data_IF_428042299881
#
_entry.id   IF_428042299881
#
_cell.length_a   1.000
_cell.length_b   1.000
_cell.length_c   1.000
_cell.angle_alpha   90.00
_cell.angle_beta   90.00
_cell.angle_gamma   90.00
#
_symmetry.space_group_name_H-M   'P 1'
#
loop_
_entity.id
_entity.type
_entity.pdbx_description
1 polymer ?
#
# COMPACT_ATOMS: atom_id res chain seq x y z
N UNK A 1 10.72 -31.52 -60.82
CA UNK A 1 11.26 -30.93 -59.33
C UNK A 1 11.46 -29.27 -59.50
N UNK A 2 11.03 -28.59 -59.54
CA UNK A 2 11.00 -26.87 -59.59
C UNK A 2 11.49 -26.56 -58.17
N UNK A 3 12.65 -26.50 -57.24
CA UNK A 3 13.07 -25.81 -56.51
C UNK A 3 12.52 -24.77 -56.06
N UNK A 4 10.84 -24.69 -55.58
CA UNK A 4 10.66 -23.42 -54.98
C UNK A 4 10.54 -23.65 -52.98
N UNK A 5 12.07 -22.90 -52.71
CA UNK A 5 12.60 -22.86 -51.50
C UNK A 5 12.34 -20.79 -51.41
N UNK A 6 10.96 -20.91 -50.61
CA UNK A 6 10.87 -19.32 -50.62
C UNK A 6 10.96 -19.31 -48.92
N UNK A 7 12.60 -19.47 -48.93
CA UNK A 7 13.47 -19.41 -47.33
C UNK A 7 14.80 -19.23 -47.53
N UNK A 8 15.64 -18.21 -47.89
CA UNK A 8 17.09 -18.45 -47.51
C UNK A 8 17.43 -17.97 -48.65
N UNK A 9 17.28 -16.88 -49.88
CA UNK A 9 18.33 -16.32 -50.38
C UNK A 9 18.59 -15.02 -50.00
N UNK A 10 19.50 -14.39 -49.89
CA UNK A 10 20.35 -13.88 -49.10
C UNK A 10 20.38 -12.33 -50.07
N UNK A 11 19.50 -11.30 -50.46
CA UNK A 11 19.71 -10.29 -51.34
C UNK A 11 20.15 -9.25 -50.65
N UNK A 12 21.27 -8.63 -50.82
CA UNK A 12 21.94 -7.40 -49.78
C UNK A 12 21.55 -6.33 -50.55
N UNK A 13 20.63 -5.40 -49.58
CA UNK A 13 20.38 -4.27 -50.17
C UNK A 13 19.40 -3.29 -49.39
N UNK A 14 19.18 -4.07 -48.55
CA UNK A 14 18.36 -2.87 -47.22
C UNK A 14 18.53 -3.71 -45.99
N UNK A 15 18.94 -3.25 -44.78
CA UNK A 15 18.89 -3.95 -43.56
C UNK A 15 17.86 -5.20 -43.43
N UNK A 16 18.54 -6.10 -43.23
CA UNK A 16 18.29 -7.29 -43.03
C UNK A 16 17.69 -7.45 -41.78
N UNK A 17 16.58 -6.47 -41.38
CA UNK A 17 15.69 -7.14 -40.63
C UNK A 17 15.35 -8.39 -40.97
N UNK A 18 15.81 -9.64 -40.53
CA UNK A 18 15.10 -10.67 -40.80
C UNK A 18 13.90 -11.26 -40.99
N UNK A 19 13.02 -12.00 -41.61
CA UNK A 19 12.16 -12.80 -41.83
C UNK A 19 11.33 -11.99 -40.36
N UNK A 20 10.40 -11.38 -40.29
CA UNK A 20 9.35 -10.87 -38.74
C UNK A 20 8.50 -11.71 -39.28
N UNK A 21 7.69 -12.79 -39.63
CA UNK A 21 6.88 -13.56 -39.64
C UNK A 21 7.28 -14.33 -38.93
N UNK A 22 6.33 -14.81 -38.67
CA UNK A 22 6.29 -16.12 -37.52
C UNK A 22 6.96 -17.62 -38.59
N UNK A 23 7.53 -18.44 -37.51
CA UNK A 23 7.90 -19.57 -38.43
C UNK A 23 7.08 -20.37 -38.21
N UNK A 24 6.96 -21.42 -39.39
CA UNK A 24 5.88 -22.05 -39.49
C UNK A 24 6.50 -23.56 -38.15
N UNK A 25 5.47 -24.58 -38.20
CA UNK A 25 5.64 -25.59 -37.83
C UNK A 25 6.22 -26.60 -37.73
N UNK A 26 6.40 -26.47 -39.31
CA UNK A 26 7.41 -27.21 -39.93
C UNK A 26 8.92 -26.99 -39.91
N UNK A 27 8.89 -25.15 -40.31
CA UNK A 27 10.69 -24.74 -40.05
C UNK A 27 11.07 -24.98 -37.87
N UNK A 28 10.01 -24.53 -36.85
CA UNK A 28 10.10 -24.77 -35.62
C UNK A 28 10.08 -26.21 -35.19
N UNK A 29 9.57 -27.29 -35.73
CA UNK A 29 9.46 -28.57 -35.53
C UNK A 29 8.23 -28.55 -34.24
N UNK A 30 7.92 -27.61 -34.00
CA UNK A 30 7.16 -27.57 -32.36
C UNK A 30 5.87 -27.35 -32.98
N UNK A 31 4.66 -28.30 -32.52
CA UNK A 31 3.27 -28.99 -32.84
C UNK A 31 3.30 -28.44 -31.43
N UNK A 32 2.01 -27.12 -31.23
CA UNK A 32 1.18 -27.08 -30.52
C UNK A 32 -0.40 -27.12 -30.43
N UNK A 33 -0.63 -28.21 -31.35
CA UNK A 33 -1.94 -28.32 -31.88
C UNK A 33 -2.98 -28.06 -32.11
N UNK A 34 -2.41 -27.09 -33.30
CA UNK A 34 -2.50 -26.22 -34.17
C UNK A 34 -2.32 -26.49 -35.69
N UNK A 35 -2.94 -26.30 -36.56
CA UNK A 35 -2.61 -26.15 -38.28
C UNK A 35 -1.54 -25.38 -38.46
N UNK A 36 -1.99 -23.94 -38.30
CA UNK A 36 -1.44 -22.54 -38.21
C UNK A 36 -0.49 -21.91 -36.75
N UNK A 37 0.45 -21.55 -36.68
CA UNK A 37 0.73 -21.37 -35.33
C UNK A 37 -0.17 -19.77 -34.90
N UNK A 38 -0.67 -19.15 -36.55
CA UNK A 38 -1.84 -18.01 -35.84
C UNK A 38 -2.93 -18.00 -35.83
N UNK A 39 -3.22 -19.42 -35.78
CA UNK A 39 -4.48 -20.19 -35.21
C UNK A 39 -4.76 -20.14 -33.82
N UNK A 40 -3.42 -19.85 -32.59
CA UNK A 40 -3.80 -19.52 -31.45
C UNK A 40 -4.66 -18.35 -30.81
N UNK A 41 -5.55 -18.60 -30.66
CA UNK A 41 -6.32 -18.09 -29.82
C UNK A 41 -5.58 -17.68 -28.22
N UNK A 42 -5.83 -16.56 -27.55
CA UNK A 42 -5.61 -16.23 -26.20
C UNK A 42 -7.56 -16.44 -25.24
N UNK A 43 -7.21 -16.99 -24.81
CA UNK A 43 -8.70 -17.36 -23.75
C UNK A 43 -8.28 -16.52 -22.29
N UNK A 44 -8.76 -15.19 -21.96
CA UNK A 44 -8.49 -14.53 -20.70
C UNK A 44 -9.37 -15.49 -19.40
N UNK A 45 -9.30 -15.71 -18.06
CA UNK A 45 -9.97 -16.09 -17.31
C UNK A 45 -11.36 -16.14 -17.21
N UNK A 46 -12.07 -16.76 -17.39
CA UNK A 46 -13.65 -16.88 -16.76
C UNK A 46 -13.88 -16.41 -15.29
N UNK A 47 -12.87 -16.03 -14.72
CA UNK A 47 -13.22 -15.13 -13.42
C UNK A 47 -12.88 -13.77 -13.43
N UNK A 48 -14.05 -12.87 -12.17
CA UNK A 48 -13.84 -11.89 -11.82
C UNK A 48 -11.92 -11.00 -11.85
N UNK A 49 -11.85 -10.45 -12.53
CA UNK A 49 -10.41 -9.81 -11.81
C UNK A 49 -11.31 -8.77 -10.84
N UNK A 50 -10.79 -8.95 -9.45
CA UNK A 50 -11.00 -8.23 -8.23
C UNK A 50 -10.52 -6.57 -9.18
N UNK A 51 -11.45 -5.85 -9.35
CA UNK A 51 -11.24 -4.76 -9.62
C UNK A 51 -11.20 -3.95 -8.16
N UNK A 52 -9.93 -3.57 -8.03
CA UNK A 52 -9.82 -2.79 -7.48
C UNK A 52 -10.24 -0.77 -7.45
N UNK A 53 -9.93 -0.17 -6.46
CA UNK A 53 -10.41 1.31 -6.27
C UNK A 53 -9.19 1.90 -7.12
N UNK A 54 -9.12 2.80 -7.97
CA UNK A 54 -8.05 3.05 -8.60
C UNK A 54 -8.56 2.84 -10.07
N UNK A 55 -8.70 2.26 -10.36
CA UNK A 55 -9.04 1.78 -12.10
C UNK A 55 -9.48 3.12 -13.10
N UNK A 56 -9.73 4.17 -12.28
CA UNK A 56 -10.52 4.97 -12.82
C UNK A 56 -9.98 6.54 -12.95
N UNK A 57 -9.74 7.02 -13.79
CA UNK A 57 -9.09 8.82 -13.15
C UNK A 57 -10.07 9.37 -12.48
N UNK A 58 -11.63 9.19 -12.14
CA UNK A 58 -12.23 9.76 -11.06
C UNK A 58 -11.97 9.24 -9.81
N UNK A 59 -11.40 7.78 -9.74
CA UNK A 59 -10.98 7.32 -8.75
C UNK A 59 -9.88 7.37 -8.07
N UNK A 60 -8.88 7.80 -9.11
CA UNK A 60 -7.24 8.11 -9.01
C UNK A 60 -7.45 9.62 -8.50
N UNK A 61 -8.30 9.68 -8.96
CA UNK A 61 -8.32 12.01 -8.54
C UNK A 61 -9.21 11.99 -6.91
N UNK A 62 -10.06 10.86 -6.60
CA UNK A 62 -10.68 11.50 -5.35
C UNK A 62 -10.39 10.93 -4.38
N UNK A 63 -9.28 9.59 -4.71
CA UNK A 63 -9.03 8.94 -3.60
C UNK A 63 -9.53 7.81 -3.21
N UNK A 64 -8.99 6.40 -2.78
CA UNK A 64 -9.86 5.66 -2.10
C UNK A 64 -10.37 5.70 -0.96
N UNK A 65 -11.96 5.80 -0.49
CA UNK A 65 -12.50 5.75 0.66
C UNK A 65 -11.97 4.75 1.90
N UNK A 66 -11.64 5.52 3.10
CA UNK A 66 -11.32 4.96 3.99
C UNK A 66 -11.97 3.59 4.45
N UNK A 67 -13.53 3.67 4.35
CA UNK A 67 -14.03 2.78 4.54
C UNK A 67 -13.85 1.11 4.01
N UNK A 68 -13.49 1.76 2.70
CA UNK A 68 -12.93 0.69 1.52
C UNK A 68 -11.85 0.14 2.08
N UNK A 69 -10.98 1.28 2.29
CA UNK A 69 -9.46 0.44 2.71
C UNK A 69 -9.28 -0.10 4.20
N UNK A 70 -9.96 0.11 5.32
CA UNK A 70 -10.23 -0.92 6.45
C UNK A 70 -10.80 -1.73 6.40
N UNK A 71 -11.51 -2.21 4.81
CA UNK A 71 -12.45 -3.40 4.72
C UNK A 71 -11.53 -4.47 4.00
N UNK A 72 -10.26 -3.53 3.47
CA UNK A 72 -8.57 -4.86 3.06
C UNK A 72 -8.07 -4.89 3.96
N UNK A 73 -7.75 -4.19 5.04
CA UNK A 73 -7.03 -4.73 6.17
C UNK A 73 -7.52 -5.92 6.94
N UNK A 74 -6.49 -6.68 6.93
CA UNK A 74 -6.19 -7.82 7.39
C UNK A 74 -5.79 -7.84 9.17
N UNK A 75 -5.76 -8.73 9.98
CA UNK A 75 -5.33 -8.47 11.33
C UNK A 75 -3.46 -9.02 11.70
N UNK A 76 -3.15 -7.96 12.10
CA UNK A 76 -1.71 -8.56 12.32
C UNK A 76 -1.37 -10.36 12.68
N UNK A 77 -0.58 -11.57 12.01
CA UNK A 77 -1.16 -12.69 13.17
C UNK A 77 -0.14 -12.63 14.31
N UNK A 78 0.46 -12.14 14.35
CA UNK A 78 1.72 -11.76 15.60
C UNK A 78 1.24 -11.81 16.96
N UNK A 79 -0.10 -10.68 16.90
CA UNK A 79 -0.44 -10.77 17.94
C UNK A 79 -1.23 -11.74 18.47
N UNK A 80 -1.56 -13.01 17.83
CA UNK A 80 -1.62 -14.83 18.57
C UNK A 80 -0.86 -15.25 20.21
N UNK A 81 -0.03 -14.67 20.17
CA UNK A 81 1.18 -14.76 20.84
C UNK A 81 1.35 -13.93 22.14
N UNK A 82 0.18 -12.68 22.05
CA UNK A 82 0.42 -11.82 23.29
C UNK A 82 -1.11 -11.49 23.84
N UNK A 83 -1.59 -12.11 24.05
CA UNK A 83 -2.70 -13.26 24.80
C UNK A 83 -2.20 -12.78 26.25
N UNK A 84 -0.99 -11.93 25.97
CA UNK A 84 -0.73 -11.12 28.03
C UNK A 84 -0.65 -10.14 27.36
N UNK A 85 -1.14 -8.90 28.09
CA UNK A 85 -0.66 -7.95 28.27
C UNK A 85 -0.89 -6.25 27.03
N UNK A 86 -2.46 -6.34 26.72
CA UNK A 86 -3.07 -5.92 26.52
C UNK A 86 -4.45 -5.53 27.10
N UNK A 87 -3.63 -6.20 28.42
CA UNK A 87 -4.38 -5.23 29.48
C UNK A 87 -4.20 -3.55 29.56
N UNK A 88 -5.13 -2.52 29.79
CA UNK A 88 -4.58 -1.75 29.51
C UNK A 88 -3.75 -1.45 31.19
N UNK A 89 -2.68 -1.91 31.24
CA UNK A 89 -2.19 -1.40 32.89
C UNK A 89 -1.60 -0.85 31.97
N UNK A 90 -1.45 0.78 32.67
CA UNK A 90 -0.98 1.77 32.06
C UNK A 90 -1.67 3.12 31.89
N UNK A 91 -3.01 3.04 31.28
CA UNK A 91 -3.42 4.77 31.56
C UNK A 91 -4.59 4.92 32.91
N UNK A 92 -2.95 5.18 33.56
CA UNK A 92 -3.40 5.86 34.74
C UNK A 92 -4.26 6.87 34.73
N UNK A 93 -5.62 6.60 35.27
CA UNK A 93 -6.69 7.13 34.95
C UNK A 93 -7.05 8.62 35.91
N UNK A 94 -5.84 8.56 36.70
CA UNK A 94 -5.41 10.09 37.69
C UNK A 94 -4.46 11.30 36.81
N UNK A 95 -3.86 10.00 35.69
CA UNK A 95 -2.78 11.12 35.34
C UNK A 95 -3.54 11.76 34.46
N UNK A 96 -4.02 13.21 34.72
CA UNK A 96 -4.51 13.63 33.62
C UNK A 96 -3.07 14.94 33.81
N UNK A 97 -2.41 15.63 32.48
CA UNK A 97 -1.59 16.47 32.34
C UNK A 97 -0.28 16.44 32.55
N UNK A 98 0.58 17.28 32.07
CA UNK A 98 1.88 17.05 32.34
C UNK A 98 2.36 18.76 32.91
N UNK A 99 1.47 19.83 32.53
CA UNK A 99 1.78 20.98 32.45
C UNK A 99 1.50 21.76 34.41
N UNK A 100 2.72 21.47 35.48
CA UNK A 100 2.43 22.50 36.58
C UNK A 100 2.59 24.25 36.38
N UNK A 101 1.82 24.37 37.10
CA UNK A 101 1.66 25.76 37.65
C UNK A 101 2.68 26.27 37.87
N UNK A 102 3.60 27.23 36.83
CA UNK A 102 4.49 28.27 36.89
C UNK A 102 4.03 29.31 38.26
N UNK A 103 4.41 29.43 39.04
CA UNK A 103 4.56 29.92 40.34
C UNK A 103 5.24 31.74 39.60
N UNK A 104 6.02 31.75 38.88
CA UNK A 104 6.31 33.10 38.64
C UNK A 104 6.22 33.47 37.30
N UNK A 105 4.76 32.73 36.84
CA UNK A 105 4.30 33.36 35.37
C UNK A 105 3.73 34.45 36.00
N UNK A 106 3.11 35.09 36.49
CA UNK A 106 2.71 36.30 36.83
C UNK A 106 3.35 37.76 36.67
N UNK A 107 3.33 38.28 35.65
CA UNK A 107 4.33 39.53 35.71
C UNK A 107 5.40 39.28 34.36
N UNK A 108 5.43 38.39 34.00
CA UNK A 108 6.28 37.76 32.78
C UNK A 108 5.71 38.66 31.30
N UNK A 109 6.04 39.30 30.50
CA UNK A 109 5.88 39.52 28.83
C UNK A 109 5.54 38.97 28.25
N UNK A 110 5.22 37.18 28.05
CA UNK A 110 4.66 36.34 27.41
C UNK A 110 3.74 35.73 27.98
N UNK A 111 2.93 34.64 27.02
CA UNK A 111 1.87 34.35 27.06
C UNK A 111 1.93 32.39 27.55
N UNK A 112 3.36 32.53 29.07
CA UNK A 112 3.45 31.34 29.31
C UNK A 112 3.22 30.87 30.76
N UNK A 113 2.26 29.85 31.37
CA UNK A 113 1.70 29.94 32.37
C UNK A 113 1.70 28.54 32.94
N UNK A 114 3.32 27.56 32.52
CA UNK A 114 2.87 26.42 32.99
C UNK A 114 4.07 25.53 32.37
N UNK A 115 4.96 24.95 33.74
CA UNK A 115 5.96 24.25 32.47
C UNK A 115 5.85 22.61 32.78
N UNK A 116 6.14 22.16 31.73
CA UNK A 116 5.87 20.63 31.47
C UNK A 116 7.34 19.96 32.68
N UNK A 117 6.95 18.97 33.23
CA UNK A 117 7.20 18.22 34.32
C UNK A 117 8.00 16.80 34.11
N UNK A 118 7.27 16.05 33.48
CA UNK A 118 7.41 14.62 32.81
C UNK A 118 8.42 14.66 31.96
N UNK A 119 8.78 13.07 31.68
CA UNK A 119 10.07 12.28 30.94
C UNK A 119 9.32 12.35 29.43
N UNK A 120 10.05 13.33 28.62
CA UNK A 120 10.07 13.43 27.04
C UNK A 120 10.00 11.90 26.40
N UNK A 121 9.08 11.35 25.96
CA UNK A 121 9.21 10.18 24.86
C UNK A 121 7.86 8.51 25.50
N UNK A 122 7.27 8.97 26.69
CA UNK A 122 6.69 7.57 27.28
C UNK A 122 5.24 8.19 26.09
N UNK A 123 4.63 8.08 25.39
CA UNK A 123 3.37 7.66 24.73
C UNK A 123 2.23 8.52 24.78
N UNK A 124 2.49 9.77 25.44
CA UNK A 124 1.35 10.85 25.82
C UNK A 124 1.19 12.11 24.10
N UNK A 125 -0.23 12.02 23.96
CA UNK A 125 -0.31 12.92 22.70
C UNK A 125 -0.18 14.04 23.88
N UNK A 126 -0.47 15.28 22.89
CA UNK A 126 -0.23 16.47 22.85
C UNK A 126 -1.38 17.24 23.54
N UNK A 127 -2.49 16.20 23.46
CA UNK A 127 -3.75 16.93 23.67
C UNK A 127 -4.09 16.11 25.14
N UNK A 128 -3.79 15.19 25.86
CA UNK A 128 -3.51 14.52 26.42
C UNK A 128 -2.71 15.33 28.15
N UNK A 129 -1.42 15.49 27.69
CA UNK A 129 -0.73 16.84 28.39
C UNK A 129 -1.38 17.84 29.13
N UNK A 130 -2.56 18.18 28.22
CA UNK A 130 -3.54 20.03 28.84
C UNK A 130 -4.66 19.53 29.04
N UNK A 131 -4.93 18.33 29.72
CA UNK A 131 -5.99 18.01 30.56
C UNK A 131 -5.84 18.04 32.31
N UNK A 132 -6.73 18.66 33.07
CA UNK A 132 -5.81 18.33 34.19
C UNK A 132 -7.13 17.88 35.15
N UNK A 133 -7.24 16.79 36.59
CA UNK A 133 -8.10 16.23 37.26
C UNK A 133 -8.56 17.52 38.02
N UNK A 134 -9.34 17.71 38.37
CA UNK A 134 -9.34 18.85 39.45
C UNK A 134 -10.78 17.63 40.26
N UNK A 135 -10.68 18.00 41.62
CA UNK A 135 -10.98 17.15 42.87
C UNK A 135 -12.52 18.51 43.48
N UNK A 136 -13.65 17.65 42.83
CA UNK A 136 -14.97 18.19 43.93
C UNK A 136 -14.89 18.54 45.17
N UNK A 137 -14.87 19.65 45.63
CA UNK A 137 -15.12 20.55 47.14
C UNK A 137 -16.38 19.75 47.75
N UNK A 138 -15.95 18.95 48.97
CA UNK A 138 -16.98 18.63 49.94
C UNK A 138 -17.20 19.72 50.88
#
# INVERSE_FOLDING_TARGET
MSQDTTGTSPEPEYTAEGDNDQLDAQDTLVDRGVDDPLDEGYVVPERDRKNHWGETAYEEASGEPLDLRLSEEEPDTTLEDDDEEDEEEGVDTTRAGRLAEDPDAIGRGNDVFATDEGISGAAASAEEAAVHVVDDET
#
